data_IF_877374708995
#
_entry.id   IF_877374708995
#
_cell.length_a   1.000
_cell.length_b   1.000
_cell.length_c   1.000
_cell.angle_alpha   90.00
_cell.angle_beta   90.00
_cell.angle_gamma   90.00
#
_symmetry.space_group_name_H-M   'P 1'
#
loop_
_entity.id
_entity.type
_entity.pdbx_description
1 polymer ?
#
# COMPACT_ATOMS: atom_id res chain seq x y z
N UNK A 1 -17.31 5.83 41.00
CA UNK A 1 -16.50 5.87 40.08
C UNK A 1 -16.12 4.91 39.08
N UNK A 2 -16.78 3.64 39.74
CA UNK A 2 -16.05 2.12 38.94
C UNK A 2 -17.31 1.83 38.36
N UNK A 3 -18.27 2.10 38.21
CA UNK A 3 -19.34 1.90 37.74
C UNK A 3 -19.81 2.04 36.03
N UNK A 4 -19.09 3.01 35.97
CA UNK A 4 -18.72 4.14 34.39
C UNK A 4 -17.48 3.12 33.50
N UNK A 5 -16.66 2.40 34.61
CA UNK A 5 -15.98 2.18 33.32
C UNK A 5 -15.83 0.58 33.31
N UNK A 6 -17.01 -0.09 34.19
CA UNK A 6 -17.78 -1.50 33.83
C UNK A 6 -18.93 -1.60 32.64
N UNK A 7 -19.48 -0.37 32.60
CA UNK A 7 -20.76 -0.08 31.61
C UNK A 7 -19.83 0.41 30.38
N UNK A 8 -18.87 1.09 30.16
CA UNK A 8 -17.88 1.18 29.13
C UNK A 8 -17.18 -0.03 28.45
N UNK A 9 -16.95 -0.76 29.34
CA UNK A 9 -16.16 -2.37 28.95
C UNK A 9 -16.76 -3.21 28.76
N UNK A 10 -18.43 -3.49 28.97
CA UNK A 10 -19.19 -3.90 28.25
C UNK A 10 -19.37 -3.70 26.35
N UNK A 11 -19.74 -2.30 26.31
CA UNK A 11 -19.49 -2.55 24.56
C UNK A 11 -18.27 -3.23 23.81
N UNK A 12 -17.27 -2.97 23.81
CA UNK A 12 -16.36 -3.73 22.93
C UNK A 12 -16.68 -5.21 22.94
N UNK A 13 -16.97 -6.03 24.21
CA UNK A 13 -17.31 -6.91 24.64
C UNK A 13 -18.40 -7.55 23.84
N UNK A 14 -19.68 -6.90 23.20
CA UNK A 14 -20.50 -7.15 22.78
C UNK A 14 -20.20 -7.05 21.03
N UNK A 15 -19.43 -6.15 21.10
CA UNK A 15 -18.68 -5.95 19.56
C UNK A 15 -18.02 -7.08 19.15
N UNK A 16 -17.35 -7.24 19.87
CA UNK A 16 -16.21 -8.87 19.77
C UNK A 16 -17.30 -9.87 19.43
N UNK A 17 -17.77 -10.04 19.93
CA UNK A 17 -18.87 -10.97 20.15
C UNK A 17 -19.90 -10.83 18.78
N UNK A 18 -20.37 -10.36 18.64
CA UNK A 18 -21.30 -9.75 17.16
C UNK A 18 -19.95 -10.07 15.89
N UNK A 19 -19.15 -9.67 15.87
CA UNK A 19 -17.61 -9.70 15.46
C UNK A 19 -17.27 -11.24 15.05
N UNK A 20 -17.25 -11.92 15.96
CA UNK A 20 -17.11 -13.26 15.55
C UNK A 20 -18.19 -13.89 14.83
N UNK A 21 -19.84 -13.66 15.39
CA UNK A 21 -20.52 -14.07 14.78
C UNK A 21 -20.63 -13.86 13.67
N UNK A 22 -20.06 -13.11 13.14
CA UNK A 22 -20.16 -12.80 12.03
C UNK A 22 -19.09 -13.53 10.58
N UNK A 23 -17.84 -13.24 11.35
CA UNK A 23 -16.61 -13.89 10.79
C UNK A 23 -17.16 -15.86 10.85
N UNK A 24 -17.80 -15.79 11.87
CA UNK A 24 -18.41 -17.40 11.73
C UNK A 24 -19.68 -17.58 10.69
N UNK A 25 -20.48 -16.66 10.06
CA UNK A 25 -21.83 -15.99 9.19
C UNK A 25 -20.45 -16.00 7.86
N UNK A 26 -19.32 -15.82 7.67
CA UNK A 26 -19.01 -15.44 6.18
C UNK A 26 -18.15 -16.77 5.88
N UNK A 27 -18.28 -17.12 4.52
CA UNK A 27 -18.01 -18.38 3.62
C UNK A 27 -16.24 -17.81 3.27
N UNK A 28 -15.97 -19.15 4.42
CA UNK A 28 -14.34 -19.04 4.33
C UNK A 28 -13.54 -19.29 3.27
N UNK A 29 -13.02 -18.63 2.28
CA UNK A 29 -12.38 -19.11 0.71
C UNK A 29 -11.57 -20.67 1.00
N UNK A 30 -11.71 -21.45 0.02
CA UNK A 30 -11.36 -23.11 -0.02
C UNK A 30 -9.95 -23.03 -0.01
N UNK A 31 -9.26 -23.48 -0.01
CA UNK A 31 -7.48 -23.64 -0.22
C UNK A 31 -6.73 -23.84 -1.54
N UNK A 32 -7.89 -24.19 -2.44
CA UNK A 32 -7.62 -24.13 -3.49
C UNK A 32 -8.07 -22.50 -4.26
N UNK A 33 -9.05 -22.02 -3.47
CA UNK A 33 -9.54 -20.93 -4.21
C UNK A 33 -8.10 -19.94 -3.73
N UNK A 34 -7.93 -20.16 -2.20
CA UNK A 34 -7.16 -19.16 -1.93
C UNK A 34 -5.63 -19.11 -2.63
N UNK A 35 -5.19 -20.33 -2.87
CA UNK A 35 -4.09 -20.49 -3.80
C UNK A 35 -3.88 -19.84 -5.34
N UNK A 36 -4.89 -19.91 -5.78
CA UNK A 36 -5.68 -19.06 -7.44
C UNK A 36 -5.56 -18.05 -7.11
N UNK A 37 -5.61 -17.11 -6.09
CA UNK A 37 -5.50 -16.04 -5.76
C UNK A 37 -4.62 -15.25 -5.18
N UNK A 38 -4.04 -15.96 -4.49
CA UNK A 38 -2.03 -15.89 -4.33
C UNK A 38 -1.46 -15.63 -5.23
N UNK A 39 -1.55 -16.54 -6.37
CA UNK A 39 -0.79 -16.75 -7.29
C UNK A 39 -0.92 -15.54 -8.45
N UNK A 40 -2.06 -15.21 -8.74
CA UNK A 40 -2.61 -13.87 -9.22
C UNK A 40 -2.01 -12.66 -8.49
N UNK A 41 -2.34 -12.83 -7.46
CA UNK A 41 -1.13 -11.27 -6.55
C UNK A 41 0.02 -11.24 -6.75
N UNK A 42 0.78 -12.77 -6.79
CA UNK A 42 1.89 -12.70 -6.74
C UNK A 42 2.80 -12.70 -8.23
N UNK A 43 2.16 -12.94 -8.97
CA UNK A 43 2.59 -12.22 -10.43
C UNK A 43 2.54 -10.68 -10.56
N UNK A 44 0.76 -10.24 -10.06
CA UNK A 44 1.26 -9.03 -10.14
C UNK A 44 2.30 -8.40 -9.38
N UNK A 45 2.72 -8.57 -8.14
CA UNK A 45 3.70 -7.96 -7.14
C UNK A 45 4.91 -7.93 -8.39
N UNK A 46 5.24 -9.06 -9.07
CA UNK A 46 6.20 -9.35 -9.33
C UNK A 46 6.58 -8.51 -10.54
N UNK A 47 5.28 -8.27 -11.32
CA UNK A 47 5.05 -7.42 -12.83
C UNK A 47 5.76 -6.13 -12.16
N UNK A 48 4.54 -4.96 -11.53
CA UNK A 48 4.99 -4.08 -10.88
C UNK A 48 6.41 -3.42 -10.22
N UNK A 49 6.57 -4.65 -9.76
CA UNK A 49 8.35 -4.63 -8.99
C UNK A 49 9.34 -4.47 -10.15
N UNK A 50 9.12 -5.40 -11.23
CA UNK A 50 10.03 -5.40 -12.22
C UNK A 50 9.68 -4.45 -12.93
N UNK A 51 8.36 -3.82 -13.18
CA UNK A 51 8.29 -2.13 -13.89
C UNK A 51 9.07 -0.91 -13.10
N UNK A 52 8.84 -0.92 -11.80
CA UNK A 52 9.72 -0.22 -10.74
C UNK A 52 11.33 0.13 -11.09
N UNK A 53 11.57 -1.39 -11.14
CA UNK A 53 12.86 -1.37 -10.83
C UNK A 53 13.39 -0.58 -12.36
N UNK A 54 13.10 -1.13 -13.35
CA UNK A 54 13.27 -0.68 -14.70
C UNK A 54 13.10 0.79 -14.74
N UNK A 55 12.24 1.68 -14.72
CA UNK A 55 11.92 2.89 -14.43
C UNK A 55 12.75 3.54 -13.96
N UNK A 56 13.01 2.98 -12.75
CA UNK A 56 14.20 4.10 -11.64
C UNK A 56 15.67 3.58 -12.47
N UNK A 57 15.84 2.67 -12.67
CA UNK A 57 17.21 2.11 -13.58
C UNK A 57 17.28 3.32 -14.47
N UNK A 58 16.41 3.56 -15.65
CA UNK A 58 16.26 4.48 -17.13
C UNK A 58 16.72 6.00 -16.63
N UNK A 59 16.06 6.00 -15.03
CA UNK A 59 16.23 7.88 -14.71
C UNK A 59 17.53 7.90 -14.25
N UNK A 60 18.20 7.19 -13.62
CA UNK A 60 19.34 7.60 -13.06
C UNK A 60 20.81 8.62 -14.40
N UNK A 61 20.61 7.65 -15.13
CA UNK A 61 21.81 8.30 -16.39
C UNK A 61 20.93 9.36 -17.02
N UNK A 62 19.51 9.57 -17.23
CA UNK A 62 18.94 10.60 -17.51
C UNK A 62 19.35 11.91 -17.16
N UNK A 63 18.99 11.91 -15.90
CA UNK A 63 19.60 12.68 -14.93
C UNK A 63 20.83 13.14 -14.73
N UNK A 64 21.80 12.16 -14.83
CA UNK A 64 23.26 12.62 -15.25
C UNK A 64 23.30 13.42 -16.27
N UNK A 65 23.36 13.14 -17.53
CA UNK A 65 23.27 13.68 -18.86
C UNK A 65 22.26 14.94 -18.61
N UNK A 66 21.53 14.98 -18.26
CA UNK A 66 20.57 16.34 -18.00
C UNK A 66 21.27 17.53 -17.26
N UNK A 67 22.04 17.07 -16.62
CA UNK A 67 22.72 18.07 -15.52
C UNK A 67 23.69 18.52 -15.87
N UNK A 68 24.38 18.19 -16.89
CA UNK A 68 25.94 18.27 -17.64
C UNK A 68 25.57 19.41 -18.78
N UNK A 69 23.81 18.94 -19.21
CA UNK A 69 23.43 20.02 -20.52
C UNK A 69 22.50 20.98 -20.09
N UNK A 70 22.34 21.04 -19.23
CA UNK A 70 21.62 22.02 -18.32
C UNK A 70 21.79 22.77 -17.01
N UNK A 71 22.68 23.81 -17.02
CA UNK A 71 22.92 24.95 -16.15
C UNK A 71 22.00 26.02 -16.76
N UNK A 72 20.49 26.44 -16.45
CA UNK A 72 20.00 27.47 -15.75
C UNK A 72 19.45 26.95 -14.40
N UNK A 73 18.78 27.84 -13.72
CA UNK A 73 18.52 27.22 -12.65
C UNK A 73 17.09 27.12 -12.35
N UNK A 74 16.32 25.59 -12.74
CA UNK A 74 15.14 25.77 -12.10
C UNK A 74 15.30 24.64 -10.39
N UNK A 75 14.57 26.40 -10.34
CA UNK A 75 14.64 26.06 -8.70
C UNK A 75 13.16 26.05 -8.77
N UNK A 76 12.57 24.63 -7.77
CA UNK A 76 11.88 24.78 -6.85
C UNK A 76 10.32 24.02 -7.13
N UNK A 77 10.30 23.53 -8.10
CA UNK A 77 8.88 22.92 -8.06
C UNK A 77 9.39 21.33 -7.84
N UNK A 78 10.16 20.83 -7.67
CA UNK A 78 9.89 19.24 -7.61
C UNK A 78 9.46 19.22 -6.24
N UNK A 79 9.46 19.85 -5.09
CA UNK A 79 9.12 19.56 -3.64
C UNK A 79 7.55 19.64 -4.45
N UNK A 80 6.48 19.70 -5.24
CA UNK A 80 5.16 19.32 -5.50
C UNK A 80 5.34 18.13 -6.46
N UNK A 81 6.18 17.93 -7.70
CA UNK A 81 6.35 16.87 -8.31
C UNK A 81 6.89 15.44 -7.66
N UNK A 82 7.97 15.71 -6.49
CA UNK A 82 8.26 14.40 -5.77
C UNK A 82 7.73 13.40 -5.24
N UNK A 83 6.44 14.02 -4.47
CA UNK A 83 5.29 13.96 -3.37
C UNK A 83 4.00 13.71 -4.53
N UNK A 84 4.13 13.61 -5.97
CA UNK A 84 2.74 12.84 -7.22
C UNK A 84 3.47 12.10 -7.60
N UNK A 85 4.85 11.91 -7.66
CA UNK A 85 6.13 10.81 -8.33
C UNK A 85 5.67 9.49 -7.21
N UNK A 86 5.71 9.74 -6.21
CA UNK A 86 5.54 8.74 -4.70
C UNK A 86 4.14 8.04 -4.81
N UNK A 87 3.30 8.36 -5.85
CA UNK A 87 1.98 7.85 -5.81
C UNK A 87 1.58 7.20 -7.28
N UNK A 88 2.96 7.01 -7.79
CA UNK A 88 2.90 6.11 -9.25
C UNK A 88 4.55 4.87 -8.83
N UNK A 89 4.63 5.15 -7.31
CA UNK A 89 5.63 4.50 -6.55
C UNK A 89 4.60 3.46 -5.40
N UNK A 90 4.02 2.63 -6.10
CA UNK A 90 3.07 1.16 -4.92
C UNK A 90 3.41 0.52 -6.10
#
# INVERSE_FOLDING_TARGET
>A
MSDQFAQMADIPREFLRDGTLFINRCTKPDKREFIKISQAVGIGFVIMGVIGFIVKLIHIPVNNILVYASLPPYSRHTCHQQCCFDRYRL
#
